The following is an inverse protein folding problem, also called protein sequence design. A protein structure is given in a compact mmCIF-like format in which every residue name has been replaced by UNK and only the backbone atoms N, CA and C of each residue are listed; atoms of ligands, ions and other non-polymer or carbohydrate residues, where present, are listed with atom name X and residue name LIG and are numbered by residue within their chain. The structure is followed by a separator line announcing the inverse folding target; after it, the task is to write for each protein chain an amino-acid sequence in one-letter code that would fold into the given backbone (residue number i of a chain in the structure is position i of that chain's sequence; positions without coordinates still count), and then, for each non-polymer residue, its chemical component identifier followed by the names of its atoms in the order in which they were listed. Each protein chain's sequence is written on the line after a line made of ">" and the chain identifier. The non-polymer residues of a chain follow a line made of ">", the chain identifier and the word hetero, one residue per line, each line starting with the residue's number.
data_IF_162442093249
#
_entry.id   IF_162442093249
#
_cell.length_a   1.000
_cell.length_b   1.000
_cell.length_c   1.000
_cell.angle_alpha   90.00
_cell.angle_beta   90.00
_cell.angle_gamma   90.00
#
_symmetry.space_group_name_H-M   'P 1'
#
loop_
_entity.id
_entity.type
_entity.pdbx_description
1 polymer ?
#
# COMPACT_ATOMS: atom_id res chain seq x y z
N UNK A 1 -8.60 -12.74 -24.18
CA UNK A 1 -7.52 -11.64 -24.74
C UNK A 1 -6.12 -11.96 -24.42
N UNK A 2 -5.14 -12.44 -25.84
CA UNK A 2 -3.87 -12.38 -24.83
C UNK A 2 -3.03 -10.93 -24.24
N UNK A 3 -3.30 -11.54 -22.85
CA UNK A 3 -2.22 -10.14 -22.21
C UNK A 3 -0.98 -10.37 -21.51
N UNK A 4 0.09 -10.04 -22.14
CA UNK A 4 1.51 -10.10 -21.57
C UNK A 4 1.79 -8.75 -20.50
N UNK A 5 2.32 -9.02 -19.57
CA UNK A 5 3.22 -8.36 -19.38
C UNK A 5 4.87 -7.90 -19.05
N UNK A 6 5.63 -7.46 -19.85
CA UNK A 6 6.74 -6.70 -20.13
C UNK A 6 7.55 -5.89 -18.91
N UNK A 7 8.90 -6.49 -18.88
CA UNK A 7 9.52 -5.89 -17.59
C UNK A 7 10.85 -5.56 -18.01
N UNK A 8 11.15 -4.40 -17.60
CA UNK A 8 12.70 -3.68 -18.33
C UNK A 8 13.09 -3.09 -17.04
N UNK A 9 14.46 -3.83 -16.12
CA UNK A 9 14.64 -3.70 -14.55
C UNK A 9 16.21 -3.36 -15.06
N UNK A 10 16.19 -1.83 -14.51
CA UNK A 10 17.65 -1.96 -14.69
C UNK A 10 18.35 -1.06 -13.58
N UNK A 11 19.72 -0.21 -13.73
CA UNK A 11 19.80 0.04 -12.43
C UNK A 11 19.26 1.69 -12.39
N UNK A 12 19.00 2.29 -13.27
CA UNK A 12 18.22 3.82 -13.52
C UNK A 12 16.95 3.84 -13.25
N UNK A 13 16.23 2.52 -13.64
CA UNK A 13 14.59 2.90 -13.88
C UNK A 13 14.41 1.40 -13.90
N UNK A 14 12.54 1.20 -13.79
CA UNK A 14 11.55 0.18 -14.33
C UNK A 14 11.06 0.69 -14.98
N UNK A 15 10.71 -0.66 -16.17
CA UNK A 15 9.74 -0.08 -16.98
C UNK A 15 9.02 -0.77 -17.18
N UNK A 16 7.61 -0.94 -16.98
CA UNK A 16 7.06 -2.45 -17.28
C UNK A 16 5.68 -1.81 -18.50
N UNK A 17 5.62 -2.54 -18.99
CA UNK A 17 4.39 -2.61 -20.77
C UNK A 17 3.36 -3.93 -20.36
N UNK A 18 2.50 -3.17 -20.55
CA UNK A 18 1.09 -4.63 -20.57
C UNK A 18 0.89 -4.24 -21.83
N UNK A 19 0.99 -5.20 -22.62
CA UNK A 19 0.95 -5.60 -24.04
C UNK A 19 -0.64 -6.06 -23.99
N UNK A 20 -1.37 -5.80 -25.26
CA UNK A 20 -2.83 -6.63 -25.43
C UNK A 20 -2.52 -6.78 -26.78
N UNK A 21 -2.83 -7.99 -27.52
CA UNK A 21 -3.20 -8.40 -28.79
C UNK A 21 -1.71 -8.19 -30.15
N UNK A 22 -0.95 -8.45 -29.20
CA UNK A 22 1.01 -7.86 -29.42
C UNK A 22 0.98 -5.83 -29.81
N UNK A 23 -0.04 -5.38 -29.29
CA UNK A 23 0.33 -3.91 -29.33
C UNK A 23 0.50 -3.56 -27.83
N UNK A 24 1.33 -2.38 -27.76
CA UNK A 24 1.92 -1.76 -26.41
C UNK A 24 0.24 -0.61 -25.86
N UNK A 25 -0.38 -1.58 -24.73
CA UNK A 25 -1.59 -0.93 -24.64
C UNK A 25 -1.21 -0.16 -23.40
N UNK A 26 -0.43 0.43 -22.35
CA UNK A 26 0.09 0.74 -21.55
C UNK A 26 1.72 0.79 -21.27
N UNK A 27 2.22 1.84 -20.50
CA UNK A 27 3.59 1.48 -20.61
C UNK A 27 3.77 2.32 -19.27
N UNK A 28 4.42 2.34 -18.12
CA UNK A 28 4.87 3.02 -17.00
C UNK A 28 6.80 3.12 -16.66
N UNK A 29 6.62 3.74 -16.18
CA UNK A 29 8.50 4.21 -15.99
C UNK A 29 8.24 4.60 -14.64
N UNK A 30 9.43 3.81 -13.65
CA UNK A 30 10.07 4.72 -12.65
C UNK A 30 11.38 4.54 -12.57
N UNK A 31 11.97 5.77 -12.63
CA UNK A 31 13.15 6.23 -11.76
C UNK A 31 13.41 5.84 -10.82
N UNK A 32 14.77 4.91 -10.56
CA UNK A 32 14.88 4.11 -9.11
C UNK A 32 15.41 5.65 -8.07
N UNK A 33 16.20 6.53 -8.97
CA UNK A 33 16.89 7.54 -7.95
C UNK A 33 15.66 8.62 -7.37
N UNK A 34 14.81 8.36 -7.58
CA UNK A 34 13.18 9.38 -7.34
C UNK A 34 12.53 8.28 -6.60
N UNK A 35 12.75 7.84 -6.05
CA UNK A 35 11.84 6.38 -5.31
C UNK A 35 12.36 7.38 -3.79
N UNK A 36 11.11 8.06 -3.31
CA UNK A 36 10.42 8.25 -1.70
C UNK A 36 10.23 7.12 -1.30
N UNK A 37 10.05 7.83 0.46
CA UNK A 37 9.70 7.00 1.32
C UNK A 37 8.06 6.77 1.57
N UNK A 38 7.37 7.20 0.82
CA UNK A 38 6.04 7.23 0.89
C UNK A 38 5.52 5.83 0.83
N UNK A 39 4.54 5.19 1.88
CA UNK A 39 4.06 4.16 1.84
C UNK A 39 5.27 3.08 2.80
N UNK A 40 6.00 3.06 3.17
CA UNK A 40 7.02 2.56 4.01
C UNK A 40 6.24 2.34 5.24
N UNK A 41 6.41 1.51 6.07
CA UNK A 41 6.29 1.25 7.61
C UNK A 41 7.69 0.89 7.89
N UNK A 42 7.85 1.62 9.13
CA UNK A 42 9.13 1.37 10.07
C UNK A 42 8.02 0.71 11.71
N UNK A 43 9.00 0.55 12.20
CA UNK A 43 8.65 0.31 13.63
C UNK A 43 10.00 1.27 14.21
N UNK A 44 8.87 2.35 14.94
CA UNK A 44 9.62 3.69 15.57
C UNK A 44 9.75 3.52 16.87
N UNK A 45 10.79 4.59 17.76
CA UNK A 45 11.03 5.02 19.06
C UNK A 45 10.35 6.80 19.01
N UNK A 46 9.41 6.68 19.89
CA UNK A 46 8.83 8.01 19.98
C UNK A 46 9.77 8.58 21.02
N UNK A 47 10.35 9.89 20.79
CA UNK A 47 11.81 10.29 21.40
C UNK A 47 11.15 11.76 21.98
N UNK A 48 10.50 12.85 21.44
CA UNK A 48 9.78 13.24 22.36
C UNK A 48 8.48 13.89 22.01
N UNK A 49 7.94 14.44 23.03
CA UNK A 49 6.08 14.39 22.83
C UNK A 49 6.15 16.20 22.86
N UNK A 50 5.05 17.04 21.70
CA UNK A 50 5.23 18.44 21.98
C UNK A 50 3.82 18.73 22.19
N UNK A 51 2.99 19.27 23.35
CA UNK A 51 1.57 19.46 23.65
C UNK A 51 0.65 19.99 23.23
N UNK A 52 1.62 21.17 23.31
CA UNK A 52 1.45 22.22 22.35
C UNK A 52 1.08 22.27 20.95
N UNK A 53 1.72 21.71 19.93
CA UNK A 53 1.53 21.46 18.78
C UNK A 53 0.96 20.23 18.67
N UNK A 54 0.18 19.33 19.47
CA UNK A 54 -0.32 18.11 19.13
C UNK A 54 0.81 17.05 18.57
N UNK A 55 1.62 17.06 18.50
CA UNK A 55 2.95 16.22 17.76
C UNK A 55 3.78 15.58 18.67
N UNK A 56 3.84 14.28 17.94
CA UNK A 56 5.43 13.78 19.03
C UNK A 56 6.32 13.40 17.49
N UNK A 57 7.85 12.93 17.88
CA UNK A 57 8.68 13.11 17.15
C UNK A 57 9.23 11.75 17.27
N UNK A 58 9.18 10.53 16.50
CA UNK A 58 9.61 9.05 16.24
C UNK A 58 10.66 9.26 15.45
N UNK A 59 11.68 8.52 15.87
CA UNK A 59 12.92 8.21 15.29
C UNK A 59 12.48 6.71 14.23
N UNK A 60 12.32 6.51 13.26
CA UNK A 60 12.69 5.72 12.10
C UNK A 60 13.84 5.34 11.47
N UNK A 61 14.82 5.58 12.06
CA UNK A 61 16.05 5.28 11.35
C UNK A 61 16.32 6.05 10.55
N UNK A 62 15.85 7.34 10.27
CA UNK A 62 16.17 8.07 8.77
C UNK A 62 17.20 9.41 9.88
N UNK A 63 17.81 10.01 9.23
CA UNK A 63 18.79 11.59 9.13
C UNK A 63 17.41 12.38 9.99
N UNK A 64 16.39 12.12 9.97
CA UNK A 64 15.28 13.13 10.49
C UNK A 64 14.52 12.08 11.00
N UNK A 65 14.36 12.61 12.52
CA UNK A 65 12.72 11.84 12.92
C UNK A 65 11.79 12.43 12.23
N UNK A 66 10.95 11.23 12.18
CA UNK A 66 9.51 11.46 11.87
C UNK A 66 8.19 12.24 12.45
N UNK A 67 7.74 13.05 12.07
CA UNK A 67 6.32 13.67 12.81
C UNK A 67 5.32 13.03 12.58
N UNK A 68 4.47 12.52 14.03
CA UNK A 68 3.16 12.01 14.15
C UNK A 68 2.28 12.73 14.73
N UNK A 69 1.38 12.98 14.29
CA UNK A 69 0.13 14.27 14.55
C UNK A 69 -1.01 13.42 15.26
N UNK A 70 -1.26 14.12 16.34
CA UNK A 70 -2.38 13.17 17.07
C UNK A 70 -3.47 12.68 16.39
N UNK A 71 -4.31 13.50 15.42
CA UNK A 71 -5.25 12.65 14.64
C UNK A 71 -4.75 11.63 13.55
N UNK A 72 -3.46 10.96 13.70
CA UNK A 72 -2.52 10.19 13.07
C UNK A 72 -2.43 9.17 13.99
N UNK A 73 -3.19 8.57 14.88
CA UNK A 73 -2.66 7.96 16.02
C UNK A 73 -4.30 7.44 16.29
N UNK A 74 -4.23 5.66 16.21
CA UNK A 74 -5.37 4.94 16.63
C UNK A 74 -5.09 4.76 18.22
N UNK A 75 -6.37 5.49 18.47
CA UNK A 75 -6.53 5.80 19.92
C UNK A 75 -7.37 4.13 20.45
N UNK A 76 -8.01 3.89 20.34
CA UNK A 76 -8.93 2.65 19.90
C UNK A 76 -7.85 1.43 20.87
N UNK A 77 -7.14 1.20 19.81
CA UNK A 77 -5.96 0.25 19.99
C UNK A 77 -5.35 0.83 20.78
N UNK A 78 -4.44 1.56 21.20
CA UNK A 78 -3.92 1.59 22.09
C UNK A 78 -3.95 1.91 23.79
N UNK A 79 -5.58 2.54 23.97
CA UNK A 79 -5.89 2.77 25.45
C UNK A 79 -6.35 1.76 25.30
N UNK A 80 -7.09 0.46 24.66
CA UNK A 80 -7.88 -0.66 24.84
C UNK A 80 -9.06 -0.33 25.17
N UNK A 81 -9.92 0.63 24.36
CA UNK A 81 -10.89 1.30 24.73
C UNK A 81 -12.04 0.20 23.63
N UNK A 82 -13.30 -0.41 24.72
CA UNK A 82 -14.27 -0.86 23.86
C UNK A 82 -14.59 -0.41 22.98
N UNK A 83 -14.89 -1.44 21.84
CA UNK A 83 -15.46 -0.84 20.86
C UNK A 83 -16.94 -0.29 20.60
N UNK A 84 -17.73 -0.07 21.89
CA UNK A 84 -18.92 0.57 22.09
C UNK A 84 -19.16 2.05 21.93
N UNK A 85 -17.64 2.71 21.95
CA UNK A 85 -17.35 4.12 21.52
C UNK A 85 -17.54 4.32 20.51
N UNK A 86 -18.65 4.11 19.86
CA UNK A 86 -19.40 4.59 18.88
C UNK A 86 -18.04 5.86 17.62
N UNK A 87 -17.67 4.69 16.77
CA UNK A 87 -16.02 5.56 16.57
C UNK A 87 -16.32 6.71 15.64
N UNK A 88 -15.70 7.85 16.45
CA UNK A 88 -16.04 8.91 15.88
C UNK A 88 -16.44 9.16 14.09
N UNK A 89 -17.43 10.00 14.15
CA UNK A 89 -17.43 10.05 12.55
C UNK A 89 -16.98 10.63 11.80
N UNK A 90 -15.99 9.62 10.93
CA UNK A 90 -14.93 10.00 10.19
C UNK A 90 -15.62 11.66 9.02
N UNK A 91 -15.17 12.63 9.82
CA UNK A 91 -15.61 13.61 8.99
C UNK A 91 -14.72 14.04 7.95
N UNK A 92 -15.49 14.50 6.44
CA UNK A 92 -15.33 14.67 5.64
C UNK A 92 -13.93 15.79 6.14
N UNK A 93 -13.04 15.94 6.10
CA UNK A 93 -12.02 17.38 5.72
C UNK A 93 -12.28 17.75 4.17
N UNK A 94 -12.99 18.65 4.33
CA UNK A 94 -12.75 19.21 2.91
C UNK A 94 -11.51 20.22 2.95
N UNK A 95 -10.75 19.90 2.52
CA UNK A 95 -9.33 20.50 2.03
C UNK A 95 -8.01 20.01 2.01
N UNK A 96 -7.66 18.24 2.62
CA UNK A 96 -6.27 18.34 2.35
C UNK A 96 -6.51 17.15 0.59
N UNK A 97 -5.88 17.72 -0.03
CA UNK A 97 -5.65 17.46 -1.42
C UNK A 97 -5.42 15.67 -1.55
N UNK A 98 -5.67 14.43 -0.72
CA UNK A 98 -5.67 13.09 -1.04
C UNK A 98 -7.09 12.61 -1.68
N UNK A 99 -6.92 12.27 -2.64
CA UNK A 99 -7.54 11.10 -2.94
C UNK A 99 -7.66 9.96 -2.68
N UNK A 100 -9.12 9.51 -1.79
CA UNK A 100 -9.54 8.11 -1.48
C UNK A 100 -8.90 7.86 -0.14
N UNK A 101 -8.61 8.50 0.81
CA UNK A 101 -8.75 8.22 2.48
C UNK A 101 -9.87 8.33 3.40
N UNK A 102 -10.42 7.83 4.15
CA UNK A 102 -11.60 8.10 4.74
C UNK A 102 -11.52 8.99 6.02
N UNK A 103 -12.05 10.08 6.25
CA UNK A 103 -12.11 10.68 7.19
C UNK A 103 -11.15 10.47 8.02
N UNK A 104 -11.02 10.97 9.62
CA UNK A 104 -9.96 10.29 10.53
C UNK A 104 -10.50 10.58 12.07
N UNK A 105 -10.82 9.60 12.78
CA UNK A 105 -11.30 9.52 13.90
C UNK A 105 -10.99 10.80 14.84
N UNK A 106 -12.00 11.86 15.00
CA UNK A 106 -11.11 13.00 15.87
C UNK A 106 -11.48 12.74 17.47
N UNK A 107 -10.77 12.66 17.91
CA UNK A 107 -10.58 12.26 19.27
C UNK A 107 -10.17 13.40 20.13
N UNK A 108 -10.76 13.94 21.04
CA UNK A 108 -10.30 15.13 22.05
C UNK A 108 -9.22 14.75 23.15
N UNK A 109 -8.63 13.22 22.90
CA UNK A 109 -7.68 12.97 23.57
C UNK A 109 -6.20 13.64 23.62
N UNK A 110 -6.16 13.87 24.11
CA UNK A 110 -4.08 14.80 24.12
C UNK A 110 -3.36 14.12 23.34
N UNK A 111 -1.78 14.37 23.29
CA UNK A 111 -1.03 13.44 22.53
C UNK A 111 -0.24 12.59 23.71
N UNK A 112 -0.14 13.52 24.81
CA UNK A 112 0.55 13.39 26.24
C UNK A 112 -0.16 12.73 26.69
N UNK A 113 -1.52 11.82 27.15
CA UNK A 113 -2.35 10.96 27.14
C UNK A 113 -1.81 9.68 26.30
N UNK A 114 -1.89 9.55 25.16
CA UNK A 114 -1.82 8.17 24.31
C UNK A 114 -0.76 8.01 24.26
N UNK A 115 0.76 9.38 24.41
CA UNK A 115 2.22 8.41 24.35
C UNK A 115 3.03 9.09 24.86
N UNK A 116 4.51 7.51 25.23
CA UNK A 116 4.96 8.32 26.17
C UNK A 116 6.49 8.19 25.22
N UNK A 117 7.38 8.90 25.36
CA UNK A 117 8.91 9.23 25.26
C UNK A 117 9.12 7.63 25.40
N UNK A 118 10.12 7.10 24.37
CA UNK A 118 11.12 5.88 24.40
C UNK A 118 9.63 4.86 23.74
N UNK A 119 8.35 4.77 24.16
CA UNK A 119 7.47 4.32 23.34
C UNK A 119 7.35 3.61 21.83
N UNK A 120 7.18 2.71 21.65
CA UNK A 120 7.34 1.73 20.31
C UNK A 120 6.32 1.99 19.86
N UNK A 121 6.26 2.32 18.37
CA UNK A 121 5.51 2.37 17.49
C UNK A 121 5.51 2.27 16.03
N UNK A 122 4.39 1.04 15.94
CA UNK A 122 4.28 1.12 14.00
C UNK A 122 3.82 2.45 13.49
N UNK A 123 4.80 2.51 12.56
CA UNK A 123 4.39 3.96 11.60
C UNK A 123 4.56 3.52 9.96
N UNK A 124 3.40 4.24 9.31
CA UNK A 124 3.51 4.62 8.09
C UNK A 124 3.83 6.07 7.46
N UNK A 125 4.78 5.90 6.42
CA UNK A 125 5.07 7.17 5.98
C UNK A 125 3.86 8.11 4.95
N UNK A 126 3.62 8.81 4.99
CA UNK A 126 2.00 9.54 4.70
C UNK A 126 2.94 10.66 3.68
N UNK A 127 3.45 11.52 4.00
CA UNK A 127 5.07 12.40 3.15
C UNK A 127 5.84 12.18 3.06
N UNK A 128 6.87 12.20 1.85
CA UNK A 128 8.23 12.46 1.99
C UNK A 128 8.74 13.79 2.92
N UNK A 129 9.92 13.89 3.79
CA UNK A 129 10.38 14.58 3.99
C UNK A 129 10.85 15.60 3.22
N UNK A 130 10.75 17.12 3.90
CA UNK A 130 10.87 17.97 2.77
C UNK A 130 11.69 19.46 3.87
N UNK A 131 12.92 19.58 3.43
CA UNK A 131 13.93 20.19 3.44
C UNK A 131 14.55 19.82 4.73
N UNK A 132 14.33 20.61 5.84
CA UNK A 132 14.77 20.41 7.25
C UNK A 132 13.43 19.66 8.41
N UNK A 133 12.46 19.19 7.62
CA UNK A 133 11.21 18.61 7.84
C UNK A 133 11.33 17.41 8.05
N UNK A 134 11.18 16.34 8.81
CA UNK A 134 11.13 14.97 8.80
C UNK A 134 9.90 14.71 7.73
N UNK A 135 9.59 12.83 7.91
CA UNK A 135 8.76 12.48 6.69
C UNK A 135 7.39 12.78 7.90
N UNK A 136 6.08 12.76 6.86
CA UNK A 136 5.04 12.93 7.70
C UNK A 136 4.57 11.50 8.52
N UNK A 137 4.64 10.96 9.07
CA UNK A 137 3.97 9.68 9.49
C UNK A 137 2.66 9.53 9.99
N UNK A 138 2.13 8.21 10.15
CA UNK A 138 0.92 8.07 10.62
C UNK A 138 0.98 6.70 11.18
N UNK A 139 0.09 5.97 12.41
CA UNK A 139 -0.23 4.63 12.83
C UNK A 139 -1.26 4.20 12.49
N UNK A 140 -2.28 4.67 11.29
CA UNK A 140 -3.01 4.25 10.58
C UNK A 140 -2.83 3.57 9.14
N UNK A 141 -2.14 2.50 9.22
CA UNK A 141 -1.57 1.73 8.54
C UNK A 141 -2.42 1.20 6.73
N UNK A 142 -2.19 1.54 5.84
CA UNK A 142 -3.03 1.42 4.48
C UNK A 142 -2.09 0.62 3.89
N UNK A 143 -2.89 -0.78 3.72
CA UNK A 143 -2.03 -1.92 2.92
C UNK A 143 -3.11 -1.56 1.06
N UNK A 144 -2.39 -1.10 -0.17
CA UNK A 144 -3.31 -1.05 -1.06
C UNK A 144 -3.27 -2.49 -2.03
N UNK A 145 -4.05 -2.74 -1.86
CA UNK A 145 -4.70 -3.98 -2.78
C UNK A 145 -5.03 -3.76 -4.38
N UNK A 146 -5.37 -4.35 -4.90
CA UNK A 146 -6.09 -4.41 -6.19
C UNK A 146 -7.81 -3.35 -6.50
N UNK A 147 -8.55 -4.21 -5.92
CA UNK A 147 -9.95 -3.65 -5.72
C UNK A 147 -10.21 -2.74 -4.46
N UNK A 148 -9.11 -3.26 -3.07
CA UNK A 148 -9.89 -2.36 -2.22
C UNK A 148 -7.79 -1.71 -1.66
N UNK A 149 -8.30 -1.48 -0.14
CA UNK A 149 -7.20 -0.48 0.48
C UNK A 149 -7.50 -1.37 1.84
N UNK A 150 -6.51 -2.26 2.37
CA UNK A 150 -7.05 -2.54 3.60
C UNK A 150 -6.14 -1.59 4.78
N UNK A 151 -6.91 -1.55 5.64
CA UNK A 151 -6.43 -0.82 7.10
C UNK A 151 -6.93 -1.93 7.84
N UNK A 152 -5.73 -2.39 8.69
CA UNK A 152 -5.58 -2.85 10.07
C UNK A 152 -5.98 -2.08 11.17
N UNK A 153 -5.58 -1.16 11.19
CA UNK A 153 -6.00 -0.36 12.98
C UNK A 153 -7.20 0.97 12.56
N UNK A 154 -7.73 0.36 11.41
CA UNK A 154 -8.90 1.04 11.52
C UNK A 154 -10.52 0.23 11.57
N UNK A 155 -11.35 0.53 12.47
CA UNK A 155 -12.55 -0.04 12.29
C UNK A 155 -13.71 0.53 11.21
N UNK A 156 -13.78 0.40 9.86
CA UNK A 156 -13.76 1.42 8.97
C UNK A 156 -14.17 0.86 7.53
N UNK A 157 -15.51 0.38 7.18
CA UNK A 157 -15.31 0.09 5.52
C UNK A 157 -16.23 1.20 4.58
N UNK A 158 -15.63 1.68 3.76
CA UNK A 158 -15.99 2.83 3.06
C UNK A 158 -15.46 2.38 1.24
N UNK A 159 -16.11 3.30 0.84
CA UNK A 159 -16.47 3.36 -1.13
C UNK A 159 -15.88 4.39 -1.38
N UNK A 160 -14.93 4.12 -2.56
CA UNK A 160 -14.29 5.26 -3.49
C UNK A 160 -15.75 6.33 -3.78
N UNK A 161 -14.88 8.14 -3.53
CA UNK A 161 -16.21 8.65 -3.78
C UNK A 161 -16.19 8.58 -5.54
N UNK A 162 -15.53 8.47 -6.13
CA UNK A 162 -15.44 8.64 -7.87
C UNK A 162 -16.46 7.33 -8.68
N UNK A 163 -16.75 6.01 -7.32
CA UNK A 163 -17.98 5.16 -7.69
C UNK A 163 -19.57 6.36 -7.18
N UNK A 164 -20.00 6.67 -8.66
CA UNK A 164 -21.54 7.52 -7.99
C UNK A 164 -22.53 6.91 -7.38
N UNK A 165 -22.58 5.31 -8.27
CA UNK A 165 -24.32 4.59 -7.87
C UNK A 165 -24.40 4.28 -6.77
N UNK A 166 -24.93 4.98 -6.19
CA UNK A 166 -25.37 4.65 -4.64
C UNK A 166 -26.14 2.70 -4.56
N UNK A 167 -26.68 2.27 -5.13
CA UNK A 167 -26.67 0.95 -5.10
C UNK A 167 -25.63 -0.15 -4.98
N UNK A 168 -24.55 0.57 -5.83
CA UNK A 168 -23.46 -0.37 -6.00
C UNK A 168 -22.43 0.26 -4.75
N UNK A 169 -22.57 1.27 -4.29
CA UNK A 169 -21.81 1.40 -2.63
C UNK A 169 -22.51 0.25 -2.01
N UNK A 170 -23.82 0.24 -1.50
CA UNK A 170 -24.37 0.18 -0.82
C UNK A 170 -23.82 -1.35 -0.79
N UNK A 171 -24.14 -2.57 -2.35
CA UNK A 171 -23.53 -3.91 -2.62
C UNK A 171 -22.06 -3.71 -2.12
N UNK A 172 -21.51 -2.66 -2.28
CA UNK A 172 -20.12 -3.56 -2.07
C UNK A 172 -19.25 -3.18 0.18
N UNK A 173 -20.12 -2.20 0.16
CA UNK A 173 -20.37 -2.18 1.62
C UNK A 173 -20.68 -3.39 2.17
N UNK A 174 -21.74 -4.29 1.63
CA UNK A 174 -22.46 -5.45 2.56
C UNK A 174 -21.18 -6.28 2.25
N UNK A 175 -20.85 -6.43 1.06
CA UNK A 175 -20.24 -7.61 0.68
C UNK A 175 -18.95 -7.14 1.62
N UNK A 176 -18.42 -6.32 1.53
CA UNK A 176 -16.94 -6.23 2.36
C UNK A 176 -17.36 -6.57 3.92
N UNK A 177 -18.44 -6.15 4.47
CA UNK A 177 -18.96 -6.43 5.71
C UNK A 177 -18.95 -8.16 6.20
N UNK A 178 -19.68 -8.95 5.25
CA UNK A 178 -19.36 -10.41 4.99
C UNK A 178 -17.99 -10.91 5.10
N UNK A 179 -17.65 -10.44 4.41
CA UNK A 179 -15.84 -11.42 3.52
C UNK A 179 -14.94 -10.62 5.02
N UNK A 180 -14.91 -9.22 5.39
CA UNK A 180 -13.99 -8.80 6.25
C UNK A 180 -13.79 -9.52 7.60
N UNK A 181 -12.73 -8.98 8.21
CA UNK A 181 -12.56 -9.61 9.66
C UNK A 181 -13.11 -8.29 10.39
N UNK A 182 -13.73 -8.55 11.52
CA UNK A 182 -14.51 -7.67 12.19
C UNK A 182 -13.36 -7.05 13.21
N UNK A 183 -13.34 -5.54 13.25
CA UNK A 183 -12.20 -4.57 13.74
C UNK A 183 -11.70 -3.85 13.11
N UNK A 184 -11.85 -4.18 11.43
CA UNK A 184 -10.73 -3.79 10.39
C UNK A 184 -11.65 -3.29 9.32
N UNK A 185 -10.56 -2.02 8.68
CA UNK A 185 -10.94 -0.98 7.88
C UNK A 185 -11.02 -1.96 6.54
N UNK A 186 -11.70 -1.19 5.44
CA UNK A 186 -11.48 -1.77 4.10
C UNK A 186 -11.93 -0.59 3.31
N UNK A 187 -11.28 0.03 1.90
CA UNK A 187 -11.53 1.01 1.52
C UNK A 187 -11.43 0.52 -0.10
N UNK A 188 -13.11 0.75 -0.60
CA UNK A 188 -13.26 -0.14 -2.01
C UNK A 188 -12.95 0.93 -3.09
N UNK A 189 -11.49 0.14 -4.09
CA UNK A 189 -10.86 1.43 -5.07
C UNK A 189 -12.40 1.50 -6.07
N UNK A 190 -12.21 2.25 -7.13
CA UNK A 190 -13.00 2.11 -7.96
C UNK A 190 -12.71 1.39 -9.32
N UNK A 191 -11.40 1.13 -8.83
CA UNK A 191 -11.38 -0.39 -9.94
C UNK A 191 -11.96 -1.90 -9.29
N UNK A 192 -12.83 -1.44 -7.71
CA UNK A 192 -13.58 -2.62 -7.48
C UNK A 192 -15.02 -2.58 -7.83
N UNK A 193 -15.70 -1.51 -8.32
CA UNK A 193 -17.07 -0.45 -9.00
C UNK A 193 -17.70 -2.51 -9.21
N UNK A 194 -17.56 -3.19 -10.12
CA UNK A 194 -18.21 -3.98 -10.63
C UNK A 194 -17.59 -5.41 -10.40
N UNK A 195 -16.44 -5.56 -9.70
CA UNK A 195 -15.97 -6.71 -8.67
C UNK A 195 -16.98 -7.53 -8.18
N UNK A 196 -16.69 -9.08 -8.14
CA UNK A 196 -17.48 -9.65 -7.84
C UNK A 196 -16.93 -10.76 -5.98
N UNK A 197 -17.55 -10.94 -5.41
CA UNK A 197 -17.03 -11.60 -4.27
C UNK A 197 -15.74 -12.21 -4.36
N UNK A 198 -15.10 -13.37 -5.32
CA UNK A 198 -14.19 -13.97 -5.47
C UNK A 198 -13.06 -12.78 -5.86
N UNK A 199 -13.15 -11.90 -6.23
CA UNK A 199 -12.01 -10.86 -6.58
C UNK A 199 -11.49 -10.42 -4.77
N UNK A 200 -12.47 -9.85 -4.49
CA UNK A 200 -12.36 -9.27 -3.32
C UNK A 200 -11.73 -10.30 -2.20
N UNK A 201 -11.88 -11.83 -2.35
CA UNK A 201 -11.57 -12.82 -1.58
C UNK A 201 -10.30 -12.82 -1.55
N UNK A 202 -9.91 -12.85 -3.10
CA UNK A 202 -8.29 -12.97 -3.30
C UNK A 202 -7.64 -11.69 -2.76
N UNK A 203 -7.85 -10.40 -3.31
CA UNK A 203 -7.45 -9.50 -2.48
C UNK A 203 -7.15 -9.36 -1.08
N UNK A 204 -8.50 -9.60 -0.33
CA UNK A 204 -7.97 -9.78 1.52
C UNK A 204 -7.13 -10.98 1.73
N UNK A 205 -7.31 -12.17 1.20
CA UNK A 205 -6.37 -13.26 1.45
C UNK A 205 -4.82 -12.70 1.05
N UNK A 206 -4.64 -11.83 0.26
CA UNK A 206 -3.48 -11.47 0.05
C UNK A 206 -3.02 -10.56 1.37
N UNK A 207 -3.96 -9.47 1.24
CA UNK A 207 -3.56 -8.28 2.45
C UNK A 207 -3.44 -8.49 3.60
N UNK A 208 -4.17 -9.42 4.07
CA UNK A 208 -4.26 -10.28 5.83
C UNK A 208 -3.07 -11.16 5.82
N UNK A 209 -2.36 -12.17 4.82
CA UNK A 209 -1.25 -12.87 4.88
C UNK A 209 -0.27 -11.55 5.44
N UNK A 210 -0.37 -10.54 4.04
CA UNK A 210 1.01 -9.30 4.07
C UNK A 210 0.94 -8.87 5.57
N UNK A 211 -0.10 -8.41 5.69
CA UNK A 211 -0.13 -7.74 7.67
C UNK A 211 0.28 -8.78 8.63
N UNK A 212 -0.42 -9.95 8.34
CA UNK A 212 0.37 -10.87 9.55
C UNK A 212 1.56 -11.13 9.87
N UNK A 213 2.48 -11.59 8.29
CA UNK A 213 3.72 -11.34 8.39
C UNK A 213 4.45 -9.98 8.48
N UNK A 214 4.19 -8.41 8.43
CA UNK A 214 4.39 -7.42 8.39
C UNK A 214 4.48 -7.30 10.43
N UNK A 215 3.19 -7.80 11.04
CA UNK A 215 3.27 -7.69 12.39
C UNK A 215 4.10 -8.74 13.33
N UNK A 216 4.35 -9.92 12.85
CA UNK A 216 5.34 -10.48 12.85
C UNK A 216 7.08 -9.86 12.93
N UNK A 217 7.44 -9.29 11.82
CA UNK A 217 8.38 -8.57 11.43
C UNK A 217 8.78 -7.34 12.12
N UNK A 218 7.44 -6.74 12.59
CA UNK A 218 7.76 -5.55 13.89
C UNK A 218 8.33 -6.10 14.85
N UNK A 219 7.77 -7.39 15.57
CA UNK A 219 7.91 -7.74 17.15
C UNK A 219 9.73 -8.15 17.33
N UNK A 220 9.91 -8.99 16.24
CA UNK A 220 11.23 -9.86 15.89
C UNK A 220 12.84 -8.87 15.75
N UNK A 221 12.17 -7.73 15.64
CA UNK A 221 13.11 -6.97 15.37
C UNK A 221 14.15 -5.70 16.20
N UNK A 222 15.48 -5.03 16.58
CA UNK A 222 14.94 -3.97 17.45
C UNK A 222 14.78 -2.95 16.79
N UNK A 223 14.11 -1.66 17.31
CA UNK A 223 13.89 -0.76 17.10
C UNK A 223 14.63 0.23 17.19
N UNK A 224 14.84 1.11 16.39
CA UNK A 224 14.14 1.68 14.81
C UNK A 224 14.50 0.73 13.57
N UNK A 225 13.56 0.01 13.11
CA UNK A 225 13.77 -0.43 11.98
C UNK A 225 12.78 -0.50 10.69
N UNK A 226 13.13 -0.91 9.35
CA UNK A 226 12.05 -0.60 8.53
C UNK A 226 11.46 -2.17 8.64
N UNK A 227 10.01 -2.25 8.14
CA UNK A 227 9.39 -2.90 8.45
C UNK A 227 8.87 -3.29 7.08
N UNK A 228 8.25 -2.90 6.53
CA UNK A 228 8.06 -2.85 4.97
C UNK A 228 8.54 -1.79 3.81
N UNK A 229 9.03 -1.78 2.82
CA UNK A 229 9.14 -1.04 1.92
C UNK A 229 8.27 -1.47 0.67
N UNK A 230 7.80 0.16 0.22
CA UNK A 230 6.46 -0.02 -0.39
C UNK A 230 6.72 -0.49 -1.78
N UNK A 231 5.73 -1.16 -2.50
CA UNK A 231 5.97 -1.67 -3.62
C UNK A 231 6.60 -1.31 -4.77
N UNK A 232 7.90 -1.47 -5.51
CA UNK A 232 8.37 -0.66 -6.77
C UNK A 232 7.28 -0.94 -7.76
N UNK A 233 7.39 0.00 -8.81
CA UNK A 233 6.82 -0.55 -9.91
C UNK A 233 6.70 -2.03 -10.28
N UNK A 234 7.71 -2.65 -10.43
CA UNK A 234 7.06 -4.06 -11.02
C UNK A 234 6.44 -4.95 -9.93
N UNK A 235 6.39 -4.90 -8.53
CA UNK A 235 5.19 -5.43 -7.50
C UNK A 235 3.88 -4.35 -7.59
N UNK A 236 3.84 -3.29 -7.92
CA UNK A 236 2.56 -2.74 -8.12
C UNK A 236 2.33 -2.86 -9.71
N UNK A 237 2.80 -3.30 -10.29
CA UNK A 237 2.24 -3.75 -11.64
C UNK A 237 1.64 -4.93 -11.46
N UNK A 238 2.18 -6.24 -10.81
CA UNK A 238 1.80 -7.50 -10.40
C UNK A 238 0.51 -7.40 -9.84
N UNK A 239 0.75 -6.19 -8.61
CA UNK A 239 -1.15 -6.45 -7.64
C UNK A 239 -2.00 -5.63 -8.69
N UNK A 240 -1.86 -4.62 -9.58
CA UNK A 240 -2.68 -3.92 -10.24
C UNK A 240 -3.38 -4.52 -11.58
N UNK A 241 -2.28 -4.80 -12.42
CA UNK A 241 -2.58 -5.12 -13.58
C UNK A 241 -2.20 -6.89 -14.10
N UNK A 242 -1.76 -7.55 -13.15
CA UNK A 242 -1.61 -9.16 -13.03
C UNK A 242 -3.03 -9.44 -12.83
N UNK A 243 -4.02 -9.78 -14.14
CA UNK A 243 -5.10 -10.31 -13.50
C UNK A 243 -4.96 -11.20 -13.92
N UNK A 244 -6.54 -12.29 -13.77
CA UNK A 244 -6.33 -13.62 -14.53
C UNK A 244 -6.31 -14.36 -15.64
N UNK A 245 -6.62 -12.98 -16.51
CA UNK A 245 -6.81 -13.28 -17.90
C UNK A 245 -5.09 -12.93 -18.50
N UNK A 246 -4.23 -12.61 -17.70
CA UNK A 246 -2.47 -12.05 -18.52
C UNK A 246 -2.00 -13.41 -18.68
N UNK A 247 -1.93 -13.98 -19.62
CA UNK A 247 -0.89 -14.94 -20.09
C UNK A 247 0.05 -15.03 -19.38
N UNK A 248 1.55 -14.43 -19.42
CA UNK A 248 2.55 -14.24 -18.76
C UNK A 248 2.82 -12.49 -18.32
N UNK A 249 3.93 -12.61 -17.07
CA UNK A 249 5.34 -11.78 -17.22
C UNK A 249 6.23 -12.56 -17.32
N UNK A 250 7.01 -11.58 -18.00
CA UNK A 250 8.30 -11.49 -18.66
C UNK A 250 9.31 -10.68 -18.28
N UNK A 251 10.40 -11.36 -17.60
CA UNK A 251 11.44 -10.19 -16.66
C UNK A 251 12.76 -10.58 -16.99
N UNK A 252 13.80 -9.21 -17.20
CA UNK A 252 15.02 -9.53 -18.06
C UNK A 252 16.09 -9.65 -16.58
N UNK A 253 15.71 -8.59 -15.63
CA UNK A 253 16.27 -9.06 -14.49
C UNK A 253 16.17 -10.10 -13.62
N UNK A 254 17.62 -10.81 -13.60
CA UNK A 254 17.28 -12.06 -13.15
C UNK A 254 16.93 -11.98 -11.32
N UNK A 255 17.84 -10.87 -10.60
CA UNK A 255 17.43 -10.77 -9.21
C UNK A 255 16.22 -10.02 -8.97
N UNK A 256 15.35 -9.73 -10.04
CA UNK A 256 14.31 -9.50 -9.88
C UNK A 256 13.14 -10.14 -10.30
N UNK A 257 13.50 -11.22 -11.00
CA UNK A 257 13.16 -12.44 -11.15
C UNK A 257 12.37 -13.47 -10.08
N UNK A 258 13.86 -13.39 -9.55
CA UNK A 258 13.74 -14.12 -8.30
C UNK A 258 12.91 -13.62 -7.17
N UNK A 259 12.82 -12.27 -6.79
CA UNK A 259 11.96 -11.48 -5.82
C UNK A 259 10.43 -11.84 -6.23
N UNK A 260 9.77 -11.84 -7.40
CA UNK A 260 8.80 -11.99 -8.18
C UNK A 260 8.45 -13.29 -7.84
N UNK A 261 8.81 -14.25 -8.44
CA UNK A 261 8.95 -15.53 -7.87
C UNK A 261 8.34 -16.00 -6.13
N UNK A 262 8.99 -15.30 -5.16
CA UNK A 262 9.13 -15.73 -4.13
C UNK A 262 8.10 -14.66 -3.25
N UNK A 263 7.53 -13.81 -3.78
CA UNK A 263 6.48 -12.52 -3.85
C UNK A 263 5.40 -13.26 -4.14
N UNK A 264 4.87 -13.78 -5.64
CA UNK A 264 4.04 -14.64 -5.49
C UNK A 264 3.78 -15.64 -5.11
N UNK A 265 4.80 -16.60 -5.08
CA UNK A 265 4.50 -17.99 -4.30
C UNK A 265 3.88 -17.64 -2.69
N UNK A 266 4.22 -16.56 -1.98
CA UNK A 266 4.27 -16.21 -0.95
C UNK A 266 2.94 -15.98 -1.05
N UNK A 267 2.12 -14.79 -1.89
CA UNK A 267 1.07 -13.49 -2.25
C UNK A 267 -0.37 -14.28 -2.40
N UNK A 268 0.14 -14.76 -3.65
CA UNK A 268 -0.58 -14.76 -4.88
C UNK A 268 0.35 -16.02 -5.87
N UNK A 269 0.08 -17.22 -5.04
CA UNK A 269 0.72 -18.68 -5.54
C UNK A 269 0.17 -18.97 -6.98
N UNK A 270 -1.03 -18.74 -7.13
CA UNK A 270 -1.42 -19.04 -9.04
C UNK A 270 -1.01 -18.03 -10.09
N UNK A 271 -0.55 -17.13 -9.60
CA UNK A 271 0.62 -16.55 -10.46
C UNK A 271 2.06 -16.55 -10.75
N UNK A 272 2.51 -17.69 -10.07
CA UNK A 272 3.80 -17.97 -9.81
C UNK A 272 4.60 -18.51 -10.97
N UNK A 273 3.76 -19.92 -11.91
CA UNK A 273 4.04 -20.30 -12.93
C UNK A 273 3.97 -19.78 -13.57
N UNK A 274 3.55 -18.40 -14.12
CA UNK A 274 3.12 -17.23 -15.08
C UNK A 274 4.15 -16.42 -15.19
N UNK A 275 5.31 -16.70 -14.22
CA UNK A 275 6.72 -15.52 -14.03
C UNK A 275 7.48 -16.43 -14.63
N UNK A 276 8.20 -15.80 -15.99
CA UNK A 276 9.07 -15.66 -17.22
C UNK A 276 10.51 -15.00 -17.03
N UNK A 277 11.62 -15.49 -16.90
CA UNK A 277 12.93 -15.06 -17.03
C UNK A 277 13.38 -14.83 -18.59
N UNK A 278 13.19 -13.48 -18.84
CA UNK A 278 13.62 -13.47 -20.21
C UNK A 278 15.67 -13.11 -20.37
N UNK A 279 15.67 -13.90 -20.95
CA UNK A 279 17.30 -14.82 -21.41
C UNK A 279 18.27 -14.11 -22.05
N UNK A 280 17.24 -13.67 -23.88
CA UNK A 280 18.22 -13.53 -24.92
C UNK A 280 18.89 -12.08 -25.10
N UNK A 281 20.03 -11.97 -25.29
CA UNK A 281 20.93 -11.28 -25.65
C UNK A 281 20.41 -9.95 -25.61
N UNK A 282 19.08 -9.96 -26.78
CA UNK A 282 18.77 -8.53 -27.29
C UNK A 282 18.23 -7.81 -25.97
N UNK A 283 17.85 -6.68 -25.91
CA UNK A 283 17.25 -5.96 -24.62
C UNK A 283 15.94 -6.25 -25.31
N UNK A 284 14.67 -6.54 -23.84
CA UNK A 284 13.50 -7.05 -23.88
C UNK A 284 12.70 -6.05 -24.82
N UNK A 285 12.58 -5.10 -24.35
CA UNK A 285 11.68 -4.19 -25.18
C UNK A 285 12.22 -3.73 -26.80
N UNK A 286 13.29 -4.36 -27.31
CA UNK A 286 14.01 -4.00 -28.20
C UNK A 286 13.38 -4.95 -29.20
N UNK A 287 13.56 -6.20 -28.16
CA UNK A 287 12.79 -7.77 -28.76
C UNK A 287 11.22 -7.50 -29.12
N UNK A 288 10.81 -6.58 -28.30
CA UNK A 288 9.04 -6.93 -28.49
C UNK A 288 8.54 -5.50 -29.54
N UNK A 289 9.80 -5.19 -29.85
CA UNK A 289 9.15 -3.87 -30.98
C UNK A 289 8.91 -2.85 -29.84
N UNK A 290 8.56 -2.24 -28.49
CA UNK A 290 8.32 -1.49 -27.97
C UNK A 290 9.01 -0.42 -27.90
N UNK A 291 10.43 -0.51 -28.19
CA UNK A 291 11.37 0.87 -28.02
C UNK A 291 10.85 1.73 -29.24
N UNK A 292 10.25 1.55 -30.11
CA UNK A 292 9.78 1.97 -31.16
C UNK A 292 8.36 2.90 -31.36
N UNK A 293 7.87 2.28 -30.18
CA UNK A 293 6.41 2.91 -29.94
C UNK A 293 6.59 3.90 -28.99
N UNK A 294 7.80 3.72 -27.62
CA UNK A 294 7.93 4.71 -27.16
C UNK A 294 8.62 6.22 -27.61
N UNK A 295 9.18 5.98 -29.06
CA UNK A 295 9.80 7.36 -29.27
C UNK A 295 8.86 7.68 -30.41
N UNK A 296 7.70 7.42 -30.17
CA UNK A 296 6.83 8.21 -30.97
C UNK A 296 5.85 9.22 -30.21
#
# INVERSE_FOLDING_TARGET
>A
MSSELLINSNQREIRVALMENHQVAELFIEHKANKGIVGNIYQGRVTKILPGMQVAFVDIGLEKAGFLYVGDIDVIDILGLDDEMDSPPLHEEKEDTFIGKPGRPHHEIRIQDILQEGQEILVQVAKNPLGTKGARITNYISLPGRYLVYMPTVNHVSVSRRIEDEDEKERLKNLLSEIGNPGEGYIVRTAGQDAVRADFESDLNFLHRLWENLKKQSENLSTPHLVYEDLNLIFRSIRDLFANDTERLVIDSKSDFIKCVEFCSTYLPHFSEKIEQYKDPMPIFDHYGIEMDISR
#
